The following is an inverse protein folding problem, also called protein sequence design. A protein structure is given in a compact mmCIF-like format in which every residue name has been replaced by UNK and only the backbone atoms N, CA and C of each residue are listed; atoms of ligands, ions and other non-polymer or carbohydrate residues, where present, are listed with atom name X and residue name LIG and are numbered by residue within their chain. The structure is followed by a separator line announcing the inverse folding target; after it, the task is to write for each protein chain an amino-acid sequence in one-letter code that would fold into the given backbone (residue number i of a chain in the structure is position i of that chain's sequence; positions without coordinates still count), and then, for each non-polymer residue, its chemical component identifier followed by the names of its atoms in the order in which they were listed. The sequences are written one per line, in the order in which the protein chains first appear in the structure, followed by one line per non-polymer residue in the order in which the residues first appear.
data_IF_613321135437
#
_entry.id   IF_613321135437
#
_cell.length_a   1.000
_cell.length_b   1.000
_cell.length_c   1.000
_cell.angle_alpha   90.00
_cell.angle_beta   90.00
_cell.angle_gamma   90.00
#
_symmetry.space_group_name_H-M   'P 1'
#
loop_
_entity.id
_entity.type
_entity.pdbx_description
1 polymer ?
#
# COMPACT_ATOMS: atom_id res chain seq x y z
N UNK A 1 13.63 -10.02 -22.18
CA UNK A 1 13.15 -9.19 -21.09
C UNK A 1 14.62 -8.10 -20.94
N UNK A 2 14.92 -6.52 -21.55
CA UNK A 2 16.08 -6.16 -20.94
C UNK A 2 15.50 -5.75 -19.52
N UNK A 3 16.39 -5.64 -18.09
CA UNK A 3 16.44 -4.87 -17.27
C UNK A 3 15.48 -3.25 -17.01
N UNK A 4 15.70 -2.24 -18.22
CA UNK A 4 15.27 -1.67 -18.34
C UNK A 4 13.69 -1.03 -18.57
N UNK A 5 13.06 -2.84 -19.66
CA UNK A 5 11.66 -2.58 -19.81
C UNK A 5 11.13 -3.25 -18.47
N UNK A 6 11.69 -4.29 -17.70
CA UNK A 6 11.06 -4.77 -16.31
C UNK A 6 10.82 -3.42 -15.35
N UNK A 7 11.76 -2.79 -15.01
CA UNK A 7 12.10 -1.25 -14.07
C UNK A 7 10.16 -0.78 -14.95
N UNK A 8 10.42 -0.24 -16.63
CA UNK A 8 9.19 0.36 -16.79
C UNK A 8 8.06 -0.31 -16.25
N UNK A 9 7.63 -1.84 -16.92
CA UNK A 9 6.56 -2.26 -16.26
C UNK A 9 6.34 -2.18 -14.47
N UNK A 10 7.15 -2.60 -14.12
CA UNK A 10 7.14 -2.50 -12.30
C UNK A 10 6.69 -1.10 -11.80
N UNK A 11 7.66 0.15 -12.67
CA UNK A 11 6.89 1.48 -12.31
C UNK A 11 5.28 1.51 -12.92
N UNK A 12 5.26 1.12 -13.77
CA UNK A 12 3.77 1.06 -14.08
C UNK A 12 2.46 0.63 -13.47
N UNK A 13 3.07 -0.41 -12.71
CA UNK A 13 2.14 -1.21 -11.68
C UNK A 13 2.14 -0.74 -10.68
N UNK A 14 2.86 0.28 -9.85
CA UNK A 14 2.96 1.05 -8.67
C UNK A 14 2.00 2.47 -9.18
N UNK A 15 1.97 2.59 -10.48
CA UNK A 15 1.44 4.26 -10.89
C UNK A 15 0.30 3.02 -10.62
N UNK A 16 -0.37 2.39 -11.20
CA UNK A 16 -1.90 2.12 -11.37
C UNK A 16 -2.05 1.37 -9.80
N UNK A 17 -1.08 0.89 -8.89
CA UNK A 17 -1.49 0.60 -7.42
C UNK A 17 -1.95 1.79 -6.40
N UNK A 18 -1.22 2.53 -6.56
CA UNK A 18 -1.22 3.97 -6.36
C UNK A 18 -2.58 4.37 -6.53
N UNK A 19 -2.93 4.11 -7.89
CA UNK A 19 -4.43 5.05 -8.40
C UNK A 19 -5.33 4.74 -7.83
N UNK A 20 -5.34 3.14 -7.80
CA UNK A 20 -6.21 2.34 -7.08
C UNK A 20 -6.29 2.82 -5.25
N UNK A 21 -5.51 3.17 -4.93
CA UNK A 21 -5.44 3.78 -2.98
C UNK A 21 -6.38 4.87 -3.50
N UNK A 22 -5.78 5.69 -4.18
CA UNK A 22 -6.12 7.12 -4.41
C UNK A 22 -7.52 6.74 -4.48
N UNK A 23 -8.15 6.34 -5.23
CA UNK A 23 -9.67 5.87 -6.41
C UNK A 23 -10.24 5.39 -4.88
N UNK A 24 -9.50 4.90 -3.80
CA UNK A 24 -10.13 4.18 -2.80
C UNK A 24 -11.29 2.82 -3.29
N UNK A 25 -10.75 2.02 -4.83
CA UNK A 25 -11.24 1.08 -5.20
C UNK A 25 -10.52 -0.27 -4.86
N UNK A 26 -11.10 -0.43 -3.54
CA UNK A 26 -10.91 -1.86 -2.41
C UNK A 26 -10.75 -3.20 -4.32
N UNK A 27 -11.73 -3.46 -4.79
CA UNK A 27 -12.18 -4.50 -6.06
C UNK A 27 -10.87 -4.61 -7.02
N UNK A 28 -10.22 -3.43 -7.56
CA UNK A 28 -9.22 -2.71 -8.69
C UNK A 28 -8.03 -3.45 -7.65
N UNK A 29 -7.75 -2.89 -6.37
CA UNK A 29 -6.50 -3.38 -5.18
C UNK A 29 -6.56 -4.81 -5.62
N UNK A 30 -7.35 -5.81 -4.95
CA UNK A 30 -7.37 -7.02 -4.50
C UNK A 30 -7.20 -7.63 -6.14
N UNK A 31 -7.80 -7.15 -7.02
CA UNK A 31 -7.26 -7.88 -8.15
C UNK A 31 -5.54 -7.45 -8.78
N UNK A 32 -4.77 -6.92 -8.11
CA UNK A 32 -3.64 -6.64 -8.32
C UNK A 32 -3.11 -8.22 -7.65
N UNK A 33 -3.52 -8.36 -6.60
CA UNK A 33 -2.61 -9.89 -6.27
C UNK A 33 -3.24 -11.29 -6.85
N UNK A 34 -1.95 -12.31 -6.18
CA UNK A 34 -2.55 -13.73 -6.70
C UNK A 34 -2.54 -14.65 -5.77
N UNK A 35 -3.36 -15.00 -5.33
CA UNK A 35 -3.66 -16.10 -4.46
C UNK A 35 -3.65 -17.44 -4.65
N UNK A 36 -3.35 -18.28 -3.41
CA UNK A 36 -2.68 -17.70 -2.05
C UNK A 36 -1.59 -16.65 -2.13
N UNK A 37 -1.50 -15.35 -1.43
CA UNK A 37 -0.66 -14.86 -0.77
C UNK A 37 -0.28 -14.50 0.28
N UNK A 38 1.28 -14.39 0.76
CA UNK A 38 1.13 -14.21 2.07
C UNK A 38 1.82 -12.60 2.10
N UNK A 39 1.34 -12.11 3.66
CA UNK A 39 1.52 -10.56 4.40
C UNK A 39 2.69 -10.63 5.70
N UNK A 40 3.57 -10.21 5.46
CA UNK A 40 4.73 -9.83 6.25
C UNK A 40 4.32 -8.41 7.12
N UNK A 41 3.59 -8.19 8.05
CA UNK A 41 3.57 -6.97 9.00
C UNK A 41 4.50 -6.79 10.16
N UNK A 42 5.07 -5.75 10.21
CA UNK A 42 5.59 -5.16 11.98
C UNK A 42 5.22 -3.91 12.54
N UNK A 43 4.18 -4.92 13.48
CA UNK A 43 3.47 -3.98 14.42
C UNK A 43 4.34 -3.67 15.70
N UNK A 44 5.38 -3.37 16.03
CA UNK A 44 6.58 -4.06 17.46
C UNK A 44 6.56 -5.47 17.34
N UNK A 45 5.62 -6.18 17.01
CA UNK A 45 5.83 -7.78 16.64
C UNK A 45 5.65 -8.36 15.12
N UNK A 46 5.48 -9.14 14.53
CA UNK A 46 5.86 -9.25 13.47
C UNK A 46 4.43 -10.25 13.51
N UNK A 47 3.73 -9.92 12.54
CA UNK A 47 2.91 -10.38 12.21
C UNK A 47 2.43 -11.12 10.65
N UNK A 48 2.00 -12.14 10.42
CA UNK A 48 2.04 -13.41 9.56
C UNK A 48 0.73 -13.48 9.13
N UNK A 49 0.52 -12.97 7.85
CA UNK A 49 -1.09 -12.84 7.11
C UNK A 49 -1.53 -13.74 6.11
N UNK A 50 -1.75 -15.04 6.10
CA UNK A 50 -2.15 -15.60 4.91
C UNK A 50 -3.42 -15.22 4.76
N UNK A 51 -3.42 -14.80 2.79
CA UNK A 51 -4.41 -14.24 2.52
C UNK A 51 -5.02 -15.44 1.48
N UNK A 52 -6.00 -16.33 1.43
CA UNK A 52 -6.38 -17.41 0.92
C UNK A 52 -7.20 -17.09 -0.26
N UNK A 53 -7.74 -16.03 -0.55
CA UNK A 53 -8.71 -15.78 -1.77
C UNK A 53 -8.86 -13.92 -1.85
N UNK A 54 -9.30 -13.85 -2.42
CA UNK A 54 -9.64 -12.32 -3.38
C UNK A 54 -10.74 -11.73 -2.12
N UNK A 55 -12.28 -12.35 -2.04
CA UNK A 55 -13.01 -12.29 -0.83
C UNK A 55 -12.36 -11.72 0.20
N UNK A 56 -11.59 -13.09 0.85
CA UNK A 56 -10.83 -12.54 2.46
C UNK A 56 -10.21 -11.09 2.04
N UNK A 57 -9.18 -10.75 0.69
CA UNK A 57 -8.53 -9.59 0.90
C UNK A 57 -9.52 -8.45 0.81
N UNK A 58 -10.48 -8.90 -0.03
CA UNK A 58 -10.87 -7.52 -0.03
C UNK A 58 -11.39 -6.59 1.24
N UNK A 59 -11.83 -7.55 2.29
CA UNK A 59 -12.37 -6.66 3.15
C UNK A 59 -11.53 -6.39 3.99
N UNK A 60 -9.97 -7.04 4.17
CA UNK A 60 -8.78 -5.99 4.52
C UNK A 60 -8.65 -4.76 4.07
N UNK A 61 -7.99 -4.64 2.76
CA UNK A 61 -8.23 -3.32 1.84
C UNK A 61 -9.42 -2.43 1.96
N UNK A 62 -11.01 -3.30 2.01
CA UNK A 62 -11.45 -1.59 2.39
C UNK A 62 -11.45 -1.34 3.97
N UNK A 63 -11.28 -1.97 4.80
CA UNK A 63 -10.38 -1.38 6.50
C UNK A 63 -9.30 -0.83 6.26
N UNK A 64 -8.73 -1.23 5.55
CA UNK A 64 -6.84 -0.19 5.66
C UNK A 64 -7.82 1.28 4.32
N UNK A 65 -8.55 1.34 4.17
CA UNK A 65 -8.95 2.54 2.79
C UNK A 65 -10.10 3.49 3.73
N UNK A 66 -10.77 1.89 4.60
CA UNK A 66 -11.32 3.20 5.77
C UNK A 66 -10.31 4.38 6.99
N UNK A 67 -9.69 3.33 7.00
CA UNK A 67 -8.27 4.00 7.80
C UNK A 67 -7.62 5.05 7.08
N UNK A 68 -6.91 4.62 5.69
CA UNK A 68 -6.69 6.03 4.99
C UNK A 68 -7.64 7.25 4.79
N UNK A 69 -9.22 7.25 4.75
CA UNK A 69 -9.94 8.21 4.45
C UNK A 69 -10.24 8.83 5.83
N UNK A 70 -10.13 8.16 7.07
CA UNK A 70 -9.95 8.23 8.26
C UNK A 70 -9.01 9.55 8.62
N UNK A 71 -7.98 9.23 8.16
CA UNK A 71 -6.84 9.97 7.85
C UNK A 71 -6.49 11.48 6.93
N UNK A 72 -7.49 11.28 5.76
CA UNK A 72 -7.79 12.32 5.06
C UNK A 72 -6.27 11.85 4.08
N UNK A 73 -5.61 10.39 3.66
CA UNK A 73 -4.62 10.24 2.97
C UNK A 73 -5.35 10.63 1.26
N UNK A 74 -4.99 11.61 0.95
CA UNK A 74 -5.14 11.79 -0.49
C UNK A 74 -4.38 11.23 -1.39
N UNK A 75 -3.06 11.54 -1.65
CA UNK A 75 -2.34 10.86 -2.20
C UNK A 75 -1.27 10.36 -1.86
N UNK A 76 -0.36 8.89 -2.64
CA UNK A 76 1.01 7.90 -2.55
C UNK A 76 1.53 8.33 -3.03
N UNK A 77 2.88 9.31 -2.85
CA UNK A 77 4.29 9.01 -3.63
C UNK A 77 5.43 7.78 -3.50
N UNK A 78 5.22 7.45 -4.33
CA UNK A 78 7.35 6.41 -4.48
C UNK A 78 8.22 7.37 -4.28
N UNK A 79 8.52 7.69 -3.05
CA UNK A 79 9.99 8.29 -2.72
C UNK A 79 11.09 7.69 -3.52
N UNK A 80 11.26 6.21 -3.52
CA UNK A 80 12.13 5.02 -3.75
C UNK A 80 11.75 4.25 -4.22
N UNK A 81 12.06 3.09 -5.61
CA UNK A 81 11.76 2.28 -6.05
C UNK A 81 12.82 1.72 -6.39
N UNK A 82 13.73 0.37 -5.78
CA UNK A 82 14.43 -0.54 -6.25
C UNK A 82 14.39 -1.88 -7.13
N UNK A 83 14.40 -2.59 -8.13
CA UNK A 83 13.99 -3.25 -8.56
C UNK A 83 15.30 -4.39 -8.80
N UNK A 84 14.95 -5.60 -8.71
CA UNK A 84 15.91 -7.48 -8.61
C UNK A 84 14.90 -7.93 -9.37
N UNK A 85 15.15 -8.09 -10.63
CA UNK A 85 14.64 -9.13 -11.35
C UNK A 85 15.46 -10.41 -11.35
N UNK A 86 14.55 -11.52 -10.98
CA UNK A 86 15.33 -13.06 -10.23
C UNK A 86 14.98 -13.53 -11.23
N UNK A 87 13.61 -13.56 -12.38
CA UNK A 87 13.88 -14.34 -13.44
C UNK A 87 13.05 -13.67 -14.35
N UNK A 88 12.77 -13.28 -15.70
CA UNK A 88 11.74 -13.01 -16.90
C UNK A 88 9.86 -12.85 -16.18
N UNK A 89 10.08 -13.70 -14.90
CA UNK A 89 8.53 -13.89 -15.23
C UNK A 89 8.22 -14.04 -13.43
N UNK A 90 9.50 -13.25 -12.43
CA UNK A 90 9.54 -13.24 -10.93
C UNK A 90 10.43 -11.75 -10.67
N UNK A 91 9.99 -10.90 -10.16
CA UNK A 91 10.37 -9.52 -9.80
C UNK A 91 10.22 -9.36 -8.44
N UNK A 92 11.20 -9.11 -7.24
CA UNK A 92 11.58 -8.18 -6.39
C UNK A 92 11.40 -6.87 -6.59
N UNK A 93 10.42 -6.30 -5.43
CA UNK A 93 10.11 -4.79 -5.73
C UNK A 93 10.51 -4.20 -4.51
N UNK A 94 11.33 -3.31 -4.04
CA UNK A 94 11.77 -2.32 -2.76
C UNK A 94 10.92 -1.06 -3.23
N UNK A 95 10.13 -0.52 -2.35
CA UNK A 95 9.48 0.73 -2.68
C UNK A 95 9.53 1.32 -1.12
N UNK A 96 9.69 2.24 -1.39
CA UNK A 96 9.47 3.51 -0.10
C UNK A 96 8.43 4.46 -0.62
N UNK A 97 7.42 4.34 0.21
CA UNK A 97 5.84 5.33 0.21
C UNK A 97 5.90 6.35 1.14
N UNK A 98 5.00 7.29 0.93
CA UNK A 98 5.27 8.61 1.23
C UNK A 98 3.51 8.86 1.06
N UNK A 99 2.78 9.24 2.08
CA UNK A 99 1.61 9.50 2.50
C UNK A 99 0.92 10.54 2.90
N UNK A 100 0.57 11.38 1.58
CA UNK A 100 0.25 13.13 2.24
C UNK A 100 -1.46 13.31 2.09
N UNK A 101 -1.87 14.18 2.81
CA UNK A 101 -3.33 14.82 2.67
C UNK A 101 -3.89 15.65 1.48
N UNK A 102 -5.14 15.75 1.77
CA UNK A 102 -5.45 17.14 0.64
C UNK A 102 -4.75 18.10 0.69
N UNK A 103 -4.50 18.43 1.86
CA UNK A 103 -3.43 19.97 1.92
C UNK A 103 -2.29 19.98 1.58
N UNK A 104 -1.93 18.34 1.16
CA UNK A 104 -0.33 18.24 0.44
C UNK A 104 0.58 18.44 1.48
N UNK A 105 0.14 18.02 3.31
CA UNK A 105 0.90 17.74 3.87
C UNK A 105 1.20 16.13 4.15
N UNK A 106 2.53 16.06 4.00
CA UNK A 106 3.24 14.66 4.49
C UNK A 106 2.23 14.32 6.46
N UNK A 107 2.08 12.70 6.01
CA UNK A 107 1.44 11.96 7.18
C UNK A 107 2.63 11.19 7.72
N UNK A 108 2.70 10.63 6.82
CA UNK A 108 4.38 9.26 6.98
C UNK A 108 4.91 8.70 5.59
N UNK A 109 5.86 7.92 6.05
CA UNK A 109 6.49 7.54 4.90
C UNK A 109 6.62 5.83 5.73
N UNK A 110 7.16 4.87 4.83
CA UNK A 110 6.75 3.30 5.52
C UNK A 110 7.51 2.79 4.15
N UNK A 111 8.24 1.80 4.71
CA UNK A 111 8.66 0.91 3.13
C UNK A 111 8.19 -0.52 3.09
N UNK A 112 7.70 -1.34 1.94
CA UNK A 112 7.29 -2.41 1.54
C UNK A 112 8.65 -2.91 0.20
N UNK A 113 8.42 -4.47 0.84
CA UNK A 113 8.75 -4.92 -0.41
C UNK A 113 7.74 -6.13 -0.99
N UNK A 114 7.88 -6.14 -2.18
CA UNK A 114 6.89 -7.09 -3.29
C UNK A 114 7.63 -7.99 -3.70
N UNK A 115 6.85 -8.89 -3.61
CA UNK A 115 6.83 -9.91 -4.74
C UNK A 115 5.89 -10.06 -5.74
N UNK A 116 6.63 -9.83 -7.16
CA UNK A 116 5.42 -9.90 -8.02
C UNK A 116 6.23 -10.69 -8.75
N UNK A 117 4.64 -11.66 -9.72
CA UNK A 117 4.69 -12.49 -10.54
C UNK A 117 3.97 -12.23 -11.63
N UNK A 118 4.68 -12.81 -12.90
CA UNK A 118 3.33 -12.36 -14.20
C UNK A 118 3.18 -14.12 -14.35
N UNK A 119 1.84 -13.48 -14.46
CA UNK A 119 0.67 -14.68 -14.28
C UNK A 119 -0.36 -14.00 -15.25
N UNK A 120 -0.82 -14.94 -15.95
CA UNK A 120 -1.96 -14.77 -17.29
C UNK A 120 -1.56 -13.42 -17.89
N UNK A 121 -0.74 -13.12 -18.22
CA UNK A 121 0.45 -11.63 -19.16
C UNK A 121 -0.35 -10.53 -18.03
N UNK A 122 -0.36 -10.42 -16.89
CA UNK A 122 -0.31 -9.67 -15.70
C UNK A 122 0.69 -9.31 -14.72
N UNK A 123 1.55 -8.77 -14.26
CA UNK A 123 1.82 -8.74 -12.98
C UNK A 123 0.92 -8.53 -11.60
N UNK A 124 1.37 -9.54 -10.82
CA UNK A 124 0.40 -9.70 -9.64
C UNK A 124 1.75 -9.56 -8.23
N UNK A 125 0.83 -9.13 -7.03
CA UNK A 125 1.23 -9.50 -6.09
C UNK A 125 1.41 -11.01 -5.53
N UNK A 126 2.51 -11.41 -5.16
CA UNK A 126 2.53 -12.88 -4.57
C UNK A 126 2.52 -12.77 -3.28
N UNK A 127 3.25 -11.57 -2.78
CA UNK A 127 4.06 -12.08 -0.82
C UNK A 127 4.70 -9.77 -0.88
N UNK A 128 3.78 -9.79 0.18
CA UNK A 128 4.22 -8.53 0.69
C UNK A 128 5.10 -8.42 2.49
N UNK A 129 6.29 -7.82 2.79
CA UNK A 129 6.95 -7.30 3.48
C UNK A 129 6.48 -6.12 3.66
N UNK A 130 6.13 -5.15 5.15
CA UNK A 130 6.14 -3.88 5.12
C UNK A 130 5.86 -3.47 6.84
N UNK A 131 6.45 -1.57 7.28
CA UNK A 131 6.66 -1.34 8.68
C UNK A 131 5.43 -0.46 8.74
N UNK A 132 4.40 -0.60 7.77
CA UNK A 132 3.35 0.78 7.92
C UNK A 132 2.39 0.45 9.14
N UNK A 133 2.22 -0.64 9.58
CA UNK A 133 1.25 -0.37 10.76
C UNK A 133 1.06 0.87 11.81
N UNK A 134 2.49 0.62 12.59
CA UNK A 134 2.65 1.41 13.65
C UNK A 134 2.26 2.86 13.28
N UNK A 135 2.68 3.00 12.15
CA UNK A 135 2.71 4.61 11.67
C UNK A 135 1.28 4.93 11.04
N UNK A 136 0.42 4.08 10.79
CA UNK A 136 -0.83 4.60 10.54
C UNK A 136 -2.01 4.36 11.94
N UNK A 137 -1.26 3.68 12.43
CA UNK A 137 -2.30 3.34 13.72
C UNK A 137 -1.48 4.83 14.60
N UNK A 138 -0.87 5.17 14.86
CA UNK A 138 -0.02 6.64 15.48
C UNK A 138 -1.09 7.52 14.84
N UNK A 139 -0.98 7.83 13.29
CA UNK A 139 -1.74 8.98 12.66
C UNK A 139 -3.42 8.56 13.09
N UNK A 140 -4.46 7.45 12.53
CA UNK A 140 -5.19 7.52 13.14
C UNK A 140 -5.53 7.91 14.39
N UNK A 141 -5.00 7.48 15.52
CA UNK A 141 -4.74 8.15 16.86
C UNK A 141 -5.15 9.95 17.06
N UNK A 142 -4.09 10.51 16.14
CA UNK A 142 -3.85 11.86 16.32
C UNK A 142 -5.28 12.39 15.20
N UNK A 143 -5.22 11.96 14.42
CA UNK A 143 -6.39 12.60 13.61
C UNK A 143 -7.93 12.61 14.37
N UNK A 144 -8.23 11.69 15.21
CA UNK A 144 -9.06 11.55 16.68
C UNK A 144 -9.20 12.47 17.52
N UNK A 145 -7.89 12.35 18.17
CA UNK A 145 -7.45 13.40 18.99
C UNK A 145 -7.49 15.22 18.29
N UNK A 146 -7.41 15.33 17.42
CA UNK A 146 -7.92 16.36 16.44
C UNK A 146 -9.69 16.90 16.53
N UNK A 147 -10.32 16.07 15.99
CA UNK A 147 -11.59 16.64 15.74
C UNK A 147 -12.38 16.28 17.14
N UNK A 148 -11.86 16.08 18.00
CA UNK A 148 -12.25 16.30 19.70
C UNK A 148 -12.03 17.44 20.27
N UNK A 149 -11.07 18.01 19.38
CA UNK A 149 -11.06 19.61 20.64
C UNK A 149 -12.30 20.18 20.16
N UNK A 150 -13.09 20.77 20.92
CA UNK A 150 -14.18 21.60 21.06
C UNK A 150 -13.69 23.18 20.05
N UNK A 151 -14.77 23.47 19.07
CA UNK A 151 -14.72 24.86 18.33
C UNK A 151 -14.70 25.86 19.63
N UNK A 152 -14.07 26.74 20.22
CA UNK A 152 -14.25 27.41 20.63
C UNK A 152 -14.95 28.53 20.01
N UNK A 153 -16.18 28.92 20.52
CA UNK A 153 -17.00 29.79 19.37
C UNK A 153 -17.12 30.80 20.29
N UNK A 154 -15.70 31.50 19.65
CA UNK A 154 -15.75 33.22 20.06
C UNK A 154 -17.08 33.99 19.71
N UNK A 155 -18.15 34.69 21.22
CA UNK A 155 -18.61 34.94 20.69
C UNK A 155 -18.37 36.72 20.56
#
# INVERSE_FOLDING_TARGET
MSIETTNVSVKAFFESYRGAIEGGDAPTLAGMFAYPCHITSDQGEIDLTSVADEHEWHTQIEGLLDNYRAIDVYSAHILKLNVVELSPRLVQAQVRWALYDSDGRQLYEFGALYTLAQIDAALKITAIAHDELPLLLKAVKQGKSKSRRPRICNG
#
